data_IF_320774656199
#
_entry.id   IF_320774656199
#
_cell.length_a   1.000
_cell.length_b   1.000
_cell.length_c   1.000
_cell.angle_alpha   90.00
_cell.angle_beta   90.00
_cell.angle_gamma   90.00
#
_symmetry.space_group_name_H-M   'P 1'
#
loop_
_entity.id
_entity.type
_entity.pdbx_description
1 polymer ?
#
# COMPACT_ATOMS: atom_id res chain seq x y z
N UNK A 1 6.52 -26.19 1.32
CA UNK A 1 7.43 -25.81 2.11
C UNK A 1 7.04 -24.79 3.00
N UNK A 2 7.80 -24.85 4.25
CA UNK A 2 7.85 -24.38 5.66
C UNK A 2 8.08 -22.93 5.19
N UNK A 3 8.72 -22.41 4.38
CA UNK A 3 9.29 -20.67 4.12
C UNK A 3 8.43 -20.13 4.01
N UNK A 4 7.45 -20.24 2.40
CA UNK A 4 6.14 -19.95 1.77
C UNK A 4 5.23 -19.52 2.76
N UNK A 5 5.07 -20.69 3.57
CA UNK A 5 4.13 -20.85 4.67
C UNK A 5 4.31 -19.45 5.69
N UNK A 6 5.52 -19.24 6.20
CA UNK A 6 5.67 -18.50 7.26
C UNK A 6 5.74 -16.98 6.30
N UNK A 7 6.00 -16.37 4.98
CA UNK A 7 6.17 -16.26 4.37
C UNK A 7 4.80 -15.05 3.91
N UNK A 8 4.06 -16.62 3.88
CA UNK A 8 2.53 -16.32 3.74
C UNK A 8 1.68 -15.51 5.27
N UNK A 9 2.14 -16.09 6.19
CA UNK A 9 1.79 -15.51 7.81
C UNK A 9 2.09 -14.18 8.07
N UNK A 10 3.62 -13.89 7.52
CA UNK A 10 3.87 -12.68 8.07
C UNK A 10 3.13 -11.49 6.68
N UNK A 11 2.97 -11.59 5.69
CA UNK A 11 2.56 -10.85 4.90
C UNK A 11 0.74 -10.45 5.44
N UNK A 12 0.52 -11.61 6.06
CA UNK A 12 -1.22 -11.66 6.42
C UNK A 12 -0.98 -10.52 7.43
N UNK A 13 -0.22 -10.66 8.39
CA UNK A 13 0.21 -9.98 9.58
C UNK A 13 0.31 -8.81 9.18
N UNK A 14 0.96 -8.42 8.40
CA UNK A 14 1.19 -6.80 7.94
C UNK A 14 0.13 -6.30 6.99
N UNK A 15 -0.50 -6.98 6.13
CA UNK A 15 -1.66 -6.60 5.71
C UNK A 15 -3.23 -6.28 6.95
N UNK A 16 -3.55 -6.91 7.84
CA UNK A 16 -3.93 -6.78 8.42
C UNK A 16 -3.39 -5.25 9.42
N UNK A 17 -1.85 -5.11 9.53
CA UNK A 17 -2.00 -4.05 10.42
C UNK A 17 -1.99 -2.72 9.66
N UNK A 18 -1.92 -3.19 8.12
CA UNK A 18 -2.38 -1.99 7.51
C UNK A 18 -3.85 -1.44 7.08
N UNK A 19 -4.69 -2.73 7.27
CA UNK A 19 -6.43 -2.52 7.41
C UNK A 19 -6.31 -1.79 8.76
N UNK A 20 -5.81 -2.39 9.77
CA UNK A 20 -5.93 -1.29 10.88
C UNK A 20 -5.80 0.22 11.27
N UNK A 21 -4.38 0.57 10.51
CA UNK A 21 -4.13 2.02 10.41
C UNK A 21 -4.59 2.68 9.51
N UNK A 22 -5.33 2.55 8.53
CA UNK A 22 -6.17 3.02 8.06
C UNK A 22 -7.29 2.96 8.05
N UNK A 23 -8.19 2.03 8.90
CA UNK A 23 -9.18 2.28 10.10
C UNK A 23 -9.24 3.27 11.42
N UNK A 24 -8.02 3.13 11.95
CA UNK A 24 -7.48 4.59 12.82
C UNK A 24 -7.32 5.44 11.95
N UNK A 25 -6.88 5.92 10.72
CA UNK A 25 -6.90 7.13 9.98
C UNK A 25 -8.35 7.99 9.96
N UNK A 26 -9.25 7.23 9.19
CA UNK A 26 -10.50 7.39 9.03
C UNK A 26 -11.19 7.94 10.20
N UNK A 27 -11.15 7.09 11.44
CA UNK A 27 -11.87 7.67 12.47
C UNK A 27 -10.68 9.06 13.17
N UNK A 28 -9.83 8.68 12.70
CA UNK A 28 -9.01 10.09 13.36
C UNK A 28 -9.33 11.44 12.71
N UNK A 29 -9.73 11.12 11.32
CA UNK A 29 -10.47 12.06 10.15
C UNK A 29 -11.45 12.66 10.70
N UNK A 30 -12.35 12.17 10.81
CA UNK A 30 -13.90 11.84 11.49
C UNK A 30 -13.63 12.87 12.77
N UNK A 31 -13.21 11.88 13.81
CA UNK A 31 -13.22 12.79 14.92
C UNK A 31 -12.61 14.18 14.90
N UNK A 32 -11.43 14.51 14.10
CA UNK A 32 -11.41 15.94 13.64
C UNK A 32 -11.89 17.11 12.79
N UNK A 33 -12.82 16.43 12.21
CA UNK A 33 -13.82 17.11 11.41
C UNK A 33 -15.05 17.41 12.16
N UNK A 34 -15.37 16.40 13.12
CA UNK A 34 -16.43 16.78 14.47
C UNK A 34 -16.05 18.06 15.55
N UNK A 35 -14.41 17.96 15.63
CA UNK A 35 -14.03 18.67 16.48
C UNK A 35 -13.93 19.87 15.95
N UNK A 36 -13.81 20.30 14.63
CA UNK A 36 -13.49 21.87 14.07
C UNK A 36 -14.99 22.07 13.36
N UNK A 37 -16.18 20.97 13.56
CA UNK A 37 -17.19 21.88 13.29
C UNK A 37 -17.89 22.38 14.89
N UNK A 38 -17.77 21.51 15.84
CA UNK A 38 -18.10 21.97 16.68
C UNK A 38 -17.38 23.60 17.67
N UNK A 39 -16.09 23.73 16.86
CA UNK A 39 -15.83 24.79 17.68
C UNK A 39 -15.39 26.09 16.62
N UNK A 40 -16.25 25.23 15.26
CA UNK A 40 -16.47 26.64 13.99
C UNK A 40 -15.03 26.79 13.68
N UNK A 41 -14.10 26.06 13.53
CA UNK A 41 -12.68 26.15 12.87
C UNK A 41 -12.75 26.16 11.34
N UNK A 42 -12.23 27.26 10.91
CA UNK A 42 -12.29 27.24 9.58
C UNK A 42 -10.83 26.68 8.44
N UNK A 43 -11.34 25.80 7.54
CA UNK A 43 -10.16 25.21 7.18
C UNK A 43 -9.05 26.02 6.55
N UNK A 44 -8.14 26.25 7.09
CA UNK A 44 -6.76 27.36 6.54
C UNK A 44 -6.08 26.17 5.72
N UNK A 45 -5.02 26.90 5.18
CA UNK A 45 -4.05 26.03 4.51
C UNK A 45 -3.13 25.19 4.85
N UNK A 46 -2.87 25.36 5.77
CA UNK A 46 -2.18 24.24 6.84
C UNK A 46 -2.84 22.72 7.03
N UNK A 47 -4.25 22.99 7.51
CA UNK A 47 -5.34 22.44 7.92
C UNK A 47 -5.32 21.65 6.90
N UNK A 48 -5.63 22.35 5.81
CA UNK A 48 -5.98 21.62 3.88
C UNK A 48 -4.76 20.77 3.52
N UNK A 49 -3.58 21.09 3.82
CA UNK A 49 -2.63 20.31 3.34
C UNK A 49 -2.29 19.20 4.33
N UNK A 50 -2.72 19.47 5.91
CA UNK A 50 -2.88 17.93 6.80
C UNK A 50 -3.28 17.09 5.97
N UNK A 51 -5.35 17.36 5.30
CA UNK A 51 -5.64 16.32 4.85
C UNK A 51 -5.25 15.63 3.94
N UNK A 52 -4.76 16.51 2.79
CA UNK A 52 -3.77 15.71 2.14
C UNK A 52 -2.99 15.05 1.82
N UNK A 53 -2.18 15.42 3.40
CA UNK A 53 -1.25 14.03 3.53
C UNK A 53 -1.76 13.17 4.10
N UNK A 54 -3.01 12.99 4.74
CA UNK A 54 -3.96 11.91 5.18
C UNK A 54 -4.18 11.30 4.34
N UNK A 55 -4.71 11.47 3.54
CA UNK A 55 -5.24 10.74 2.03
C UNK A 55 -3.94 10.17 1.58
N UNK A 56 -2.92 10.83 1.43
CA UNK A 56 -1.81 10.04 0.69
C UNK A 56 -1.14 8.97 1.43
N UNK A 57 -0.88 8.97 2.75
CA UNK A 57 -0.86 8.16 3.52
C UNK A 57 -2.05 6.63 3.90
N UNK A 58 -2.92 7.32 3.54
CA UNK A 58 -4.04 6.12 3.20
C UNK A 58 -4.14 5.10 1.76
N UNK A 59 -3.62 6.38 0.79
CA UNK A 59 -3.29 5.48 -0.38
C UNK A 59 -2.16 4.65 -0.53
N UNK A 60 -1.27 4.98 0.88
CA UNK A 60 0.46 4.46 0.37
C UNK A 60 -0.23 3.05 1.25
N UNK A 61 -0.96 3.44 2.23
CA UNK A 61 -1.23 1.71 2.98
C UNK A 61 -1.86 1.15 1.88
N UNK A 62 -3.13 1.48 1.37
CA UNK A 62 -3.74 0.65 0.38
C UNK A 62 -2.77 0.15 -0.88
N UNK A 63 -2.25 1.09 -1.52
CA UNK A 63 -1.11 0.45 -2.23
C UNK A 63 0.03 -0.85 -1.67
N UNK A 64 0.54 -1.20 -0.72
CA UNK A 64 0.88 -1.77 -0.12
C UNK A 64 -0.16 -3.31 0.32
N UNK A 65 -1.35 -2.92 0.75
CA UNK A 65 -2.07 -4.16 0.93
C UNK A 65 -2.22 -4.96 -0.70
N UNK A 66 -2.52 -3.67 -1.90
CA UNK A 66 -2.48 -4.55 -3.10
C UNK A 66 -1.16 -5.39 -3.43
N UNK A 67 0.16 -4.69 -3.20
CA UNK A 67 1.37 -5.47 -3.29
C UNK A 67 1.19 -6.49 -2.43
N UNK A 68 1.00 -6.72 -1.24
CA UNK A 68 0.85 -7.84 -0.49
C UNK A 68 0.08 -9.00 -1.35
N UNK A 69 -1.27 -8.42 -1.51
CA UNK A 69 -2.07 -9.64 -2.34
C UNK A 69 -1.66 -9.82 -3.44
N UNK A 70 -1.14 -9.52 -4.31
CA UNK A 70 -0.11 -9.67 -6.04
C UNK A 70 1.01 -10.95 -5.14
N UNK A 71 1.86 -10.80 -4.03
CA UNK A 71 2.69 -11.50 -3.72
C UNK A 71 1.89 -12.66 -3.32
N UNK A 72 0.89 -12.69 -2.43
CA UNK A 72 0.44 -13.96 -2.10
C UNK A 72 -0.18 -14.69 -3.31
N UNK A 73 -0.85 -14.16 -4.37
CA UNK A 73 -1.57 -14.86 -5.28
C UNK A 73 -0.32 -15.66 -6.34
N UNK A 74 0.76 -14.69 -6.07
CA UNK A 74 2.01 -15.64 -7.11
C UNK A 74 2.48 -16.56 -6.30
N UNK A 75 2.64 -16.25 -4.69
CA UNK A 75 2.76 -18.04 -4.25
C UNK A 75 2.22 -19.23 -3.68
N UNK A 76 0.80 -18.21 -4.39
CA UNK A 76 0.11 -19.43 -3.98
C UNK A 76 -0.11 -20.34 -5.57
N UNK A 77 -0.26 -19.71 -6.41
CA UNK A 77 0.46 -20.43 -7.79
C UNK A 77 1.36 -21.37 -7.97
N UNK A 78 2.35 -20.39 -7.31
CA UNK A 78 3.59 -21.72 -7.04
C UNK A 78 3.67 -22.81 -6.27
N UNK A 79 2.48 -22.47 -5.27
CA UNK A 79 2.47 -23.85 -3.92
C UNK A 79 1.53 -25.08 -4.96
N UNK A 80 0.65 -24.49 -5.76
CA UNK A 80 -0.05 -25.26 -6.23
C UNK A 80 0.64 -26.17 -7.77
N UNK A 81 1.51 -25.42 -8.25
CA UNK A 81 2.13 -25.93 -8.92
C UNK A 81 3.28 -26.76 -8.72
N UNK A 82 3.51 -26.83 -7.68
CA UNK A 82 4.76 -27.40 -7.16
C UNK A 82 4.05 -28.75 -6.41
N UNK A 83 2.83 -28.89 -5.69
CA UNK A 83 2.66 -30.02 -5.46
C UNK A 83 1.79 -30.78 -6.71
N UNK A 84 1.75 -30.46 -7.71
CA UNK A 84 1.66 -31.18 -8.88
C UNK A 84 2.73 -31.68 -9.74
N UNK A 85 3.92 -31.67 -9.95
CA UNK A 85 4.85 -31.90 -10.47
C UNK A 85 6.34 -31.30 -9.60
N UNK A 86 6.70 -32.27 -8.85
CA UNK A 86 8.17 -31.86 -8.13
C UNK A 86 9.24 -31.75 -9.38
N UNK A 87 9.35 -31.66 -10.62
CA UNK A 87 10.47 -31.73 -11.52
C UNK A 87 10.12 -30.28 -12.17
N UNK A 88 9.18 -29.50 -11.89
CA UNK A 88 9.40 -27.83 -12.27
C UNK A 88 9.58 -27.12 -11.19
N UNK A 89 10.28 -27.13 -10.23
CA UNK A 89 10.57 -26.95 -8.38
C UNK A 89 11.47 -25.51 -9.23
N UNK A 90 12.97 -25.68 -10.29
CA UNK A 90 13.67 -24.35 -10.80
C UNK A 90 12.59 -23.95 -11.75
N UNK A 91 11.93 -24.16 -12.54
CA UNK A 91 11.29 -22.76 -13.37
C UNK A 91 9.95 -22.47 -12.86
N UNK A 92 9.55 -22.53 -11.85
CA UNK A 92 8.46 -22.13 -10.99
C UNK A 92 8.87 -21.32 -10.25
N UNK A 93 10.11 -21.53 -9.33
CA UNK A 93 11.21 -20.78 -8.64
C UNK A 93 11.54 -19.47 -9.49
N UNK A 94 11.98 -19.80 -10.53
CA UNK A 94 12.34 -18.86 -11.58
C UNK A 94 11.24 -17.87 -11.16
N UNK A 95 10.17 -18.34 -11.97
CA UNK A 95 8.86 -17.57 -12.18
C UNK A 95 8.39 -16.87 -11.59
N UNK A 96 8.34 -17.43 -10.26
CA UNK A 96 7.97 -16.59 -9.03
C UNK A 96 8.82 -15.58 -8.48
N UNK A 97 9.78 -15.64 -9.05
CA UNK A 97 11.18 -14.61 -8.49
C UNK A 97 10.77 -13.17 -9.46
N UNK A 98 10.55 -13.82 -10.73
CA UNK A 98 10.26 -12.75 -11.87
C UNK A 98 8.95 -11.75 -11.31
N UNK A 99 7.78 -12.37 -11.00
CA UNK A 99 6.84 -11.88 -10.29
C UNK A 99 7.27 -10.91 -9.00
N UNK A 100 7.97 -11.58 -8.34
CA UNK A 100 8.17 -11.13 -6.88
C UNK A 100 8.45 -9.62 -7.47
N UNK A 101 9.32 -9.65 -8.05
CA UNK A 101 10.31 -8.55 -8.65
C UNK A 101 10.02 -7.43 -9.61
N UNK A 102 8.59 -7.81 -10.11
CA UNK A 102 7.87 -6.90 -11.14
C UNK A 102 7.09 -6.34 -9.61
N UNK A 103 6.63 -7.07 -9.20
CA UNK A 103 5.35 -6.42 -7.99
C UNK A 103 6.51 -5.59 -6.95
N UNK A 104 7.36 -5.88 -6.56
CA UNK A 104 8.63 -4.56 -6.32
C UNK A 104 9.05 -3.57 -6.86
N UNK A 105 8.99 -3.57 -8.49
CA UNK A 105 9.38 -2.62 -9.02
C UNK A 105 8.01 -1.19 -9.14
N UNK A 106 6.80 -2.14 -9.45
CA UNK A 106 5.58 -1.18 -9.67
C UNK A 106 4.88 -0.87 -8.33
N UNK A 107 5.25 -1.72 -6.96
CA UNK A 107 5.36 -0.56 -5.28
C UNK A 107 6.02 0.66 -5.76
N UNK A 108 7.76 0.03 -5.78
CA UNK A 108 8.65 1.89 -5.82
C UNK A 108 8.26 2.69 -7.00
N UNK A 109 7.53 2.03 -7.71
CA UNK A 109 6.74 3.15 -9.23
C UNK A 109 6.03 3.73 -8.41
N UNK A 110 5.12 3.15 -7.72
CA UNK A 110 4.12 3.75 -7.05
C UNK A 110 4.07 4.82 -5.78
N UNK A 111 5.24 4.44 -5.25
CA UNK A 111 5.96 5.50 -4.33
C UNK A 111 6.37 6.54 -4.58
N UNK A 112 7.36 6.58 -5.41
CA UNK A 112 7.96 7.37 -6.83
C UNK A 112 6.81 8.33 -7.21
N UNK A 113 5.81 8.08 -7.40
CA UNK A 113 4.72 9.16 -7.94
C UNK A 113 3.95 9.96 -6.72
N UNK A 114 3.67 8.92 -5.40
CA UNK A 114 3.52 9.69 -4.70
C UNK A 114 4.54 10.77 -4.33
N UNK A 115 5.87 10.07 -3.98
CA UNK A 115 7.13 11.26 -3.28
C UNK A 115 7.28 12.72 -3.91
N UNK A 116 6.92 12.43 -5.49
CA UNK A 116 7.18 13.18 -6.72
C UNK A 116 6.32 14.72 -7.01
N UNK A 117 4.97 14.56 -6.06
CA UNK A 117 4.39 15.60 -6.18
C UNK A 117 4.61 16.84 -4.64
N UNK A 118 5.71 16.41 -3.59
CA UNK A 118 5.85 17.22 -3.00
C UNK A 118 7.14 18.07 -2.43
N UNK A 119 8.18 17.71 -3.59
CA UNK A 119 9.89 18.11 -3.66
C UNK A 119 9.56 19.26 -4.87
N UNK A 120 8.41 19.58 -5.24
CA UNK A 120 9.10 21.04 -6.54
C UNK A 120 7.80 21.69 -6.28
N UNK A 121 7.95 22.81 -5.88
CA UNK A 121 7.82 24.30 -6.18
C UNK A 121 6.61 24.74 -5.14
N UNK A 122 7.05 25.70 -4.20
CA UNK A 122 6.07 27.18 -3.41
C UNK A 122 6.09 27.66 -4.21
N UNK A 123 5.32 26.89 -5.95
CA UNK A 123 4.23 28.08 -6.74
C UNK A 123 3.22 27.10 -7.69
N UNK A 124 2.13 27.49 -6.58
CA UNK A 124 0.84 28.12 -7.52
C UNK A 124 0.05 27.29 -8.61
N UNK A 125 0.35 25.69 -8.81
CA UNK A 125 -0.51 24.83 -9.41
C UNK A 125 -0.97 23.75 -8.88
N UNK A 126 -2.58 24.45 -8.80
CA UNK A 126 -3.49 23.18 -8.42
C UNK A 126 -3.21 21.72 -8.84
N UNK A 127 -3.03 21.03 -7.90
CA UNK A 127 -2.76 19.79 -8.39
C UNK A 127 -4.22 19.06 -9.02
N UNK A 128 -4.35 19.10 -10.33
CA UNK A 128 -5.35 18.03 -10.63
C UNK A 128 -5.41 16.90 -10.86
N UNK A 129 -6.03 15.87 -10.61
CA UNK A 129 -6.15 14.48 -10.37
C UNK A 129 -6.74 14.06 -12.19
N UNK A 130 -6.44 13.34 -12.49
CA UNK A 130 -6.80 11.84 -13.27
C UNK A 130 -7.75 10.92 -12.67
#
# INVERSE_FOLDING_TARGET
>A
MVILKCVDELLTHIKSVEENVIKLSNDSLMNMSTFMEENSLEIDDKLSSAFQYQDIITQQLSATIEAIDSMKSSMNRFTTSYESDESLTEQSMVKLQEKLTDTLEKAKDKNNRFSGKFSQDSSDDEIEFF
#
